data_IF_009610743096
#
_entry.id   IF_009610743096
#
_cell.length_a   1.000
_cell.length_b   1.000
_cell.length_c   1.000
_cell.angle_alpha   90.00
_cell.angle_beta   90.00
_cell.angle_gamma   90.00
#
_symmetry.space_group_name_H-M   'P 1'
#
loop_
_entity.id
_entity.type
_entity.pdbx_description
1 polymer ?
#
# COMPACT_ATOMS: atom_id res chain seq x y z
N UNK A 1 -45.45 -4.86 12.05
CA UNK A 1 -44.14 -4.83 11.50
C UNK A 1 -43.32 -3.12 11.45
N UNK A 2 -42.45 -2.78 12.70
CA UNK A 2 -41.87 -2.02 12.80
C UNK A 2 -41.01 -1.32 11.44
N UNK A 3 -41.13 0.07 11.22
CA UNK A 3 -40.03 0.17 10.08
C UNK A 3 -38.70 0.12 10.42
N UNK A 4 -37.88 -0.74 10.52
CA UNK A 4 -36.52 -0.62 10.50
C UNK A 4 -35.88 0.43 10.29
N UNK A 5 -36.09 2.33 10.69
CA UNK A 5 -35.64 3.28 10.04
C UNK A 5 -33.90 3.30 9.22
N UNK A 6 -33.51 3.13 8.07
CA UNK A 6 -32.51 3.24 7.55
C UNK A 6 -32.13 4.67 7.55
N UNK A 7 -31.87 5.24 8.83
CA UNK A 7 -31.37 6.17 9.05
C UNK A 7 -30.05 5.83 9.17
N UNK A 8 -29.52 4.58 10.06
CA UNK A 8 -28.29 4.62 10.60
C UNK A 8 -26.88 4.38 9.52
N UNK A 9 -27.27 4.50 8.02
CA UNK A 9 -26.50 4.14 7.12
C UNK A 9 -25.66 5.55 6.75
N UNK A 10 -26.30 6.96 7.18
CA UNK A 10 -25.32 7.57 6.83
C UNK A 10 -24.36 8.42 7.40
N UNK A 11 -23.08 7.86 7.55
CA UNK A 11 -21.84 8.90 7.71
C UNK A 11 -21.72 10.22 7.39
N UNK A 12 -21.92 10.77 7.81
CA UNK A 12 -21.42 12.28 7.51
C UNK A 12 -19.75 11.91 7.51
N UNK A 13 -19.76 13.03 5.76
CA UNK A 13 -18.16 12.99 5.04
C UNK A 13 -16.95 13.57 6.55
N UNK A 14 -17.57 14.94 6.86
CA UNK A 14 -16.84 14.85 8.47
C UNK A 14 -16.48 13.84 9.25
N UNK A 15 -17.16 13.03 9.68
CA UNK A 15 -17.69 11.78 10.74
C UNK A 15 -16.37 10.78 10.04
N UNK A 16 -16.30 10.74 8.79
CA UNK A 16 -15.88 9.35 7.98
C UNK A 16 -14.76 10.19 7.92
N UNK A 17 -13.94 11.28 7.75
CA UNK A 17 -12.52 11.55 7.89
C UNK A 17 -12.00 11.61 8.58
N UNK A 18 -12.82 11.93 9.73
CA UNK A 18 -12.51 11.89 11.53
C UNK A 18 -11.86 10.70 11.81
N UNK A 19 -12.64 9.13 11.16
CA UNK A 19 -12.39 8.20 11.60
C UNK A 19 -11.65 7.68 11.03
N UNK A 20 -11.16 7.94 9.81
CA UNK A 20 -10.45 7.83 8.57
C UNK A 20 -8.66 8.20 9.54
N UNK A 21 -8.36 9.88 9.94
CA UNK A 21 -7.45 9.79 10.27
C UNK A 21 -6.98 9.72 11.42
N UNK A 22 -8.00 9.19 12.48
CA UNK A 22 -7.83 8.73 13.71
C UNK A 22 -7.11 7.46 13.56
N UNK A 23 -7.73 6.38 12.73
CA UNK A 23 -7.39 5.12 12.42
C UNK A 23 -6.01 5.18 11.66
N UNK A 24 -5.44 6.03 11.18
CA UNK A 24 -4.26 6.26 10.25
C UNK A 24 -3.23 6.56 11.36
N UNK A 25 -3.60 7.64 12.32
CA UNK A 25 -2.47 7.58 13.16
C UNK A 25 -2.45 6.40 14.22
N UNK A 26 -3.59 5.94 14.56
CA UNK A 26 -3.37 4.56 15.36
C UNK A 26 -1.96 3.85 14.49
N UNK A 27 -2.38 3.66 13.53
CA UNK A 27 -1.83 2.61 12.30
C UNK A 27 -0.87 3.29 12.45
N UNK A 28 -0.02 4.68 12.45
CA UNK A 28 1.69 4.89 12.03
C UNK A 28 2.21 4.48 13.30
N UNK A 29 1.30 4.78 14.38
CA UNK A 29 1.95 4.43 16.22
C UNK A 29 2.26 3.14 15.95
N UNK A 30 1.45 2.61 15.33
CA UNK A 30 1.82 0.79 15.68
C UNK A 30 2.65 0.17 14.75
N UNK A 31 3.11 0.57 13.50
CA UNK A 31 3.89 0.27 12.49
C UNK A 31 5.39 1.33 12.73
N UNK A 32 5.28 2.35 13.34
CA UNK A 32 6.39 2.92 13.97
C UNK A 32 7.29 2.01 15.50
N UNK A 33 6.05 1.25 16.25
CA UNK A 33 6.66 0.39 16.84
C UNK A 33 7.02 -1.01 16.15
N UNK A 34 6.33 -1.40 15.42
CA UNK A 34 6.94 -2.86 14.87
C UNK A 34 7.89 -2.41 13.74
N UNK A 35 8.25 -1.07 13.60
CA UNK A 35 9.93 -0.74 12.91
C UNK A 35 11.03 -0.76 13.52
N UNK A 36 10.88 -1.09 14.64
CA UNK A 36 11.93 -1.53 15.10
C UNK A 36 13.41 -2.05 14.15
N UNK A 37 14.19 -1.59 14.36
CA UNK A 37 15.28 -1.58 13.33
C UNK A 37 15.75 -3.14 13.18
N UNK A 38 15.71 -3.72 11.94
CA UNK A 38 15.83 -4.85 11.38
C UNK A 38 17.33 -5.00 12.27
N UNK A 39 17.38 -6.47 13.00
CA UNK A 39 19.13 -6.67 13.24
C UNK A 39 19.67 -6.62 11.99
N UNK A 40 21.10 -6.70 12.47
CA UNK A 40 21.86 -6.28 11.30
C UNK A 40 22.27 -7.03 10.22
N UNK A 41 21.57 -7.90 10.48
CA UNK A 41 22.09 -9.18 9.26
C UNK A 41 20.64 -9.67 8.51
N UNK A 42 19.35 -9.21 8.82
CA UNK A 42 18.23 -8.87 7.78
C UNK A 42 18.45 -7.47 7.24
N UNK A 43 19.13 -6.49 7.66
CA UNK A 43 19.12 -5.12 6.87
C UNK A 43 19.83 -5.56 6.05
N UNK A 44 21.14 -6.05 6.35
CA UNK A 44 22.49 -6.98 4.99
C UNK A 44 21.59 -7.78 3.65
N UNK A 45 20.48 -8.35 4.29
CA UNK A 45 20.28 -9.19 3.36
C UNK A 45 19.62 -8.61 2.40
N UNK A 46 18.05 -7.66 2.92
CA UNK A 46 17.35 -6.93 2.45
C UNK A 46 18.15 -5.70 1.19
N UNK A 47 19.08 -5.08 1.77
CA UNK A 47 20.19 -4.34 0.98
C UNK A 47 20.64 -5.06 -0.75
N UNK A 48 21.07 -6.36 -0.06
CA UNK A 48 21.80 -7.44 -1.23
C UNK A 48 20.34 -7.57 -2.10
N UNK A 49 19.63 -8.16 -1.35
CA UNK A 49 18.02 -8.20 -2.48
C UNK A 49 17.71 -7.41 -3.71
N UNK A 50 17.30 -6.08 -2.67
CA UNK A 50 17.35 -4.96 -3.58
C UNK A 50 18.55 -4.29 -4.84
N UNK A 51 19.76 -4.67 -4.45
CA UNK A 51 20.86 -4.48 -5.23
C UNK A 51 20.39 -5.21 -6.60
N UNK A 52 20.21 -6.73 -6.35
CA UNK A 52 19.74 -7.59 -7.01
C UNK A 52 18.77 -7.64 -8.24
N UNK A 53 17.57 -7.01 -7.49
CA UNK A 53 16.43 -6.15 -8.05
C UNK A 53 16.44 -5.53 -9.57
N UNK A 54 17.16 -4.25 -8.77
CA UNK A 54 17.84 -3.11 -9.67
C UNK A 54 19.24 -3.61 -10.65
N UNK A 55 19.50 -4.95 -10.84
CA UNK A 55 20.20 -5.37 -11.79
C UNK A 55 19.58 -6.50 -12.81
N UNK A 56 18.62 -6.50 -12.26
CA UNK A 56 17.66 -7.58 -13.31
C UNK A 56 16.51 -5.96 -14.18
N UNK A 57 16.42 -5.19 -13.49
CA UNK A 57 15.90 -4.40 -14.28
C UNK A 57 16.87 -3.40 -15.44
N UNK A 58 18.41 -3.35 -15.66
CA UNK A 58 18.78 -2.23 -16.17
C UNK A 58 19.14 -3.90 -17.05
N UNK A 59 19.13 -5.30 -16.88
CA UNK A 59 19.40 -6.70 -17.85
C UNK A 59 18.67 -6.70 -18.59
N UNK A 60 16.95 -6.22 -18.44
CA UNK A 60 15.82 -6.39 -19.54
C UNK A 60 15.13 -4.66 -19.98
N UNK A 61 16.51 -4.77 -20.99
CA UNK A 61 15.72 -3.77 -22.25
C UNK A 61 14.89 -4.48 -23.38
N UNK A 62 13.61 -4.83 -23.16
CA UNK A 62 12.40 -4.61 -24.27
C UNK A 62 11.21 -3.81 -23.81
N UNK A 63 11.42 -3.46 -24.82
CA UNK A 63 9.69 -2.74 -24.79
C UNK A 63 8.72 -3.48 -25.15
N UNK A 64 8.16 -3.45 -24.11
CA UNK A 64 6.45 -4.42 -24.17
C UNK A 64 5.88 -3.87 -24.88
N UNK A 65 5.93 -3.28 -26.04
CA UNK A 65 4.88 -2.18 -26.51
C UNK A 65 4.68 -2.41 -28.46
N UNK A 66 4.81 -3.84 -28.41
CA UNK A 66 4.40 -4.04 -30.24
C UNK A 66 3.27 -4.63 -30.42
N UNK A 67 2.16 -4.68 -29.07
CA UNK A 67 0.72 -5.32 -29.46
C UNK A 67 -0.20 -4.48 -29.04
N UNK A 68 -0.52 -3.14 -29.07
CA UNK A 68 -1.87 -2.33 -29.26
C UNK A 68 -1.74 -1.51 -30.31
N UNK A 69 -1.87 -1.23 -31.46
CA UNK A 69 -3.16 -1.91 -32.46
C UNK A 69 -2.67 -1.93 -33.99
N UNK A 70 -2.37 -3.60 -34.68
CA UNK A 70 -2.76 -3.39 -35.67
C UNK A 70 -4.29 -4.33 -35.80
N UNK A 71 -5.09 -3.97 -36.29
CA UNK A 71 -6.42 -4.28 -37.10
C UNK A 71 -7.15 -3.13 -36.97
N UNK A 72 -8.33 -3.33 -37.98
CA UNK A 72 -8.07 -3.61 -39.63
C UNK A 72 -8.31 -2.59 -40.19
#
# INVERSE_FOLDING_TARGET
>A
MEPTSRASDHIDRLTAQSICDEVGNRLQEDLFLEASPLPPYLERLVNELRKQERVQIDGVGAPADRFLHARP
#
